data_IF_390331917328
#
_entry.id   IF_390331917328
#
_cell.length_a   1.000
_cell.length_b   1.000
_cell.length_c   1.000
_cell.angle_alpha   90.00
_cell.angle_beta   90.00
_cell.angle_gamma   90.00
#
_symmetry.space_group_name_H-M   'P 1'
#
loop_
_entity.id
_entity.type
_entity.pdbx_description
1 polymer ?
#
# COMPACT_ATOMS: atom_id res chain seq x y z
N UNK A 1 12.68 18.32 -7.13
CA UNK A 1 12.45 16.94 -6.26
C UNK A 1 11.34 16.54 -7.16
N UNK A 2 12.31 14.91 -7.62
CA UNK A 2 10.76 14.19 -8.00
C UNK A 2 10.50 13.34 -6.74
N UNK A 3 9.05 13.81 -6.22
CA UNK A 3 8.33 13.19 -5.21
C UNK A 3 7.30 12.14 -5.96
N UNK A 4 8.03 10.80 -5.54
CA UNK A 4 7.08 9.41 -5.44
C UNK A 4 6.34 9.25 -4.72
N UNK A 5 5.14 9.20 -4.56
CA UNK A 5 3.80 8.51 -4.57
C UNK A 5 3.59 7.16 -4.89
N UNK A 6 3.57 5.98 -3.44
CA UNK A 6 3.05 4.68 -3.85
C UNK A 6 1.43 4.82 -3.58
N UNK A 7 0.35 4.72 -4.57
CA UNK A 7 -0.83 4.41 -3.63
C UNK A 7 -1.17 2.76 -3.59
N UNK A 8 -1.13 2.25 -2.55
CA UNK A 8 -1.79 0.98 -2.04
C UNK A 8 -3.16 0.84 -2.05
N UNK A 9 -3.82 0.38 -2.63
CA UNK A 9 -5.43 -0.41 -2.85
C UNK A 9 -5.72 -1.63 -2.31
N UNK A 10 -6.64 -1.69 -1.23
CA UNK A 10 -6.85 -2.90 -0.62
C UNK A 10 -7.85 -3.19 -0.47
N UNK A 11 -8.64 -4.19 -1.57
CA UNK A 11 -10.17 -4.41 -1.77
C UNK A 11 -10.08 -5.75 -0.43
N UNK A 12 -11.37 -5.12 -0.10
CA UNK A 12 -11.62 -6.36 1.26
C UNK A 12 -13.12 -7.41 0.50
N UNK A 13 -12.99 -8.49 1.35
CA UNK A 13 -14.30 -9.52 0.97
C UNK A 13 -16.01 -8.69 1.17
N UNK A 14 -16.28 -7.81 1.92
CA UNK A 14 -16.75 -7.01 2.10
C UNK A 14 -17.21 -6.22 1.15
N UNK A 15 -16.37 -6.28 0.18
CA UNK A 15 -16.39 -4.30 -0.77
C UNK A 15 -16.00 -3.63 -0.65
N UNK A 16 -15.61 -3.23 0.66
CA UNK A 16 -15.40 -2.23 0.94
C UNK A 16 -13.76 -2.31 0.52
N UNK A 17 -12.97 -1.08 0.37
CA UNK A 17 -11.84 -0.83 -0.09
C UNK A 17 -11.02 0.77 0.53
N UNK A 18 -9.90 0.06 1.06
CA UNK A 18 -8.86 1.14 1.97
C UNK A 18 -7.60 1.08 0.59
N UNK A 19 -7.70 2.66 0.95
CA UNK A 19 -6.46 3.23 -0.05
C UNK A 19 -5.71 3.63 1.13
N UNK A 20 -4.59 3.67 0.94
CA UNK A 20 -3.30 3.87 1.48
C UNK A 20 -1.69 4.55 0.70
N UNK A 21 -1.53 5.93 1.05
CA UNK A 21 -0.90 6.48 0.85
C UNK A 21 0.66 6.57 1.32
N UNK A 22 1.29 6.16 0.05
CA UNK A 22 2.89 5.63 0.80
C UNK A 22 3.96 7.26 0.18
N UNK A 23 5.17 7.53 0.92
CA UNK A 23 6.51 8.50 -0.09
C UNK A 23 6.73 6.94 -0.25
N UNK A 24 7.40 7.38 -1.46
CA UNK A 24 8.60 6.07 -2.02
C UNK A 24 9.68 6.57 -2.62
N UNK A 25 10.90 5.72 -2.19
CA UNK A 25 12.21 6.67 -2.78
C UNK A 25 12.22 6.27 -4.25
N UNK A 26 11.82 5.68 -5.43
CA UNK A 26 11.81 5.46 -6.80
C UNK A 26 10.63 4.74 -7.07
N UNK A 27 10.05 4.71 -8.34
CA UNK A 27 8.88 4.44 -8.57
C UNK A 27 8.82 3.44 -8.80
N UNK A 28 9.85 2.56 -9.22
CA UNK A 28 9.78 1.10 -9.72
C UNK A 28 10.53 0.18 -8.56
N UNK A 29 10.87 0.70 -7.25
CA UNK A 29 10.79 0.26 -5.50
C UNK A 29 9.50 0.31 -5.03
N UNK A 30 9.00 -0.88 -4.56
CA UNK A 30 7.62 -0.42 -3.15
C UNK A 30 8.57 -0.33 -2.08
N UNK A 31 7.85 0.82 -1.26
CA UNK A 31 7.98 1.14 0.03
C UNK A 31 7.76 -0.36 0.59
N UNK A 32 8.76 -0.65 1.63
CA UNK A 32 9.23 -1.17 2.48
C UNK A 32 7.93 -2.03 3.03
N UNK A 33 6.77 -1.17 3.74
CA UNK A 33 5.58 -1.66 4.46
C UNK A 33 4.47 -2.37 3.24
N UNK A 34 4.74 -1.64 1.94
CA UNK A 34 4.17 -2.50 0.92
C UNK A 34 4.38 -3.86 0.91
N UNK A 35 5.60 -3.95 0.54
CA UNK A 35 6.42 -4.99 0.33
C UNK A 35 6.24 -6.00 1.04
N UNK A 36 6.30 -5.67 2.70
CA UNK A 36 6.08 -6.86 3.84
C UNK A 36 4.73 -7.33 4.12
N UNK A 37 3.72 -6.12 3.29
CA UNK A 37 2.12 -6.33 3.40
C UNK A 37 1.98 -7.36 2.22
N UNK A 38 2.66 -7.27 0.92
CA UNK A 38 2.23 -8.36 0.05
C UNK A 38 2.85 -10.19 0.07
N UNK A 39 3.91 -9.88 0.98
CA UNK A 39 4.77 -11.04 1.47
C UNK A 39 3.68 -11.82 2.27
N UNK A 40 3.01 -11.04 3.42
CA UNK A 40 2.33 -11.40 3.95
C UNK A 40 0.48 -12.25 3.85
N UNK A 41 0.75 -11.47 2.82
CA UNK A 41 -0.49 -12.19 1.95
C UNK A 41 -0.28 -13.26 1.02
N UNK A 42 0.54 -13.78 0.82
CA UNK A 42 1.61 -14.38 0.43
C UNK A 42 2.00 -16.60 1.20
N UNK A 43 1.92 -15.22 2.66
CA UNK A 43 2.09 -16.60 3.67
C UNK A 43 0.99 -17.11 4.26
N UNK A 44 1.00 -18.33 3.70
CA UNK A 44 -0.57 -19.15 4.63
C UNK A 44 -0.23 -19.23 6.02
N UNK A 45 0.51 -19.37 6.63
CA UNK A 45 1.05 -18.99 7.99
C UNK A 45 0.88 -17.78 9.00
N UNK A 46 0.68 -16.94 7.79
CA UNK A 46 -0.11 -15.62 8.61
C UNK A 46 -1.65 -15.18 8.08
N UNK A 47 -2.34 -16.20 7.29
CA UNK A 47 -3.75 -15.96 7.22
C UNK A 47 -4.38 -15.27 8.02
N UNK A 48 -4.61 -15.51 8.70
CA UNK A 48 -5.80 -15.38 10.09
C UNK A 48 -5.31 -14.27 10.66
N UNK A 49 -3.82 -13.61 10.48
CA UNK A 49 -3.39 -12.28 11.15
C UNK A 49 -3.72 -11.32 10.55
N UNK A 50 -3.07 -9.93 11.29
CA UNK A 50 -3.24 -8.65 11.12
C UNK A 50 -2.21 -8.13 10.33
N UNK A 51 -1.94 -7.22 9.46
CA UNK A 51 -1.27 -6.24 9.64
C UNK A 51 -1.31 -4.97 9.88
N UNK A 52 -0.36 -4.55 10.48
CA UNK A 52 -0.08 -3.09 10.74
C UNK A 52 0.50 -2.33 9.74
N UNK A 53 0.01 -0.86 9.11
CA UNK A 53 0.40 -0.05 8.49
C UNK A 53 0.66 1.05 9.03
N UNK A 54 2.18 1.90 9.64
CA UNK A 54 2.33 3.07 10.04
C UNK A 54 2.50 3.99 9.67
N UNK A 55 1.97 5.35 10.16
CA UNK A 55 1.79 6.42 9.37
C UNK A 55 1.31 7.67 9.90
N UNK A 56 0.42 8.91 9.38
CA UNK A 56 -0.04 9.84 9.64
C UNK A 56 -1.60 9.48 10.35
N UNK A 57 -1.83 8.02 9.81
CA UNK A 57 -3.20 7.40 9.94
C UNK A 57 -2.97 6.11 10.11
N UNK A 58 -3.01 5.06 11.64
CA UNK A 58 -2.97 3.81 11.53
C UNK A 58 -4.18 3.61 11.09
N UNK A 59 -3.59 2.06 10.10
CA UNK A 59 -4.71 1.09 9.25
C UNK A 59 -4.22 -0.19 9.44
N UNK A 60 -5.22 -1.29 10.63
CA UNK A 60 -4.97 -2.35 10.32
C UNK A 60 -5.94 -3.17 9.41
N UNK A 61 -5.32 -4.20 8.96
CA UNK A 61 -5.91 -4.97 8.29
C UNK A 61 -5.81 -6.37 8.61
N UNK A 62 -6.96 -7.00 8.81
CA UNK A 62 -7.12 -8.28 8.81
C UNK A 62 -6.82 -9.00 7.02
N UNK A 63 -5.97 -10.22 7.47
CA UNK A 63 -5.19 -10.43 5.80
C UNK A 63 -6.07 -11.38 5.53
N UNK A 64 -7.02 -12.19 6.32
CA UNK A 64 -8.24 -12.85 5.97
C UNK A 64 -9.42 -12.76 5.14
N UNK A 65 -9.44 -11.05 5.19
CA UNK A 65 -10.47 -10.29 4.75
C UNK A 65 -10.06 -9.51 3.16
N UNK A 66 -9.03 -9.90 2.97
CA UNK A 66 -8.25 -8.92 1.60
C UNK A 66 -8.69 -9.76 0.38
N UNK A 67 -9.40 -9.19 -0.76
CA UNK A 67 -9.64 -10.15 -1.50
C UNK A 67 -8.87 -9.49 -2.62
N UNK A 68 -7.93 -8.76 -3.08
CA UNK A 68 -7.31 -8.39 -4.01
C UNK A 68 -6.45 -6.89 -3.10
N UNK A 69 -5.19 -6.44 -3.84
CA UNK A 69 -4.14 -5.52 -3.50
C UNK A 69 -3.75 -4.85 -4.89
N UNK A 70 -3.93 -4.08 -5.15
CA UNK A 70 -2.61 -3.21 -5.93
C UNK A 70 -2.07 -2.28 -5.49
N UNK A 71 -0.73 -1.61 -6.36
CA UNK A 71 0.05 -0.20 -6.31
C UNK A 71 0.18 0.31 -7.63
N UNK A 72 0.55 1.45 -7.30
CA UNK A 72 0.40 2.17 -8.28
C UNK A 72 1.17 3.55 -8.20
N UNK A 73 1.94 2.96 -8.61
CA UNK A 73 3.41 4.20 -8.70
C UNK A 73 2.95 5.94 -9.59
N UNK A 74 3.07 6.94 -8.52
CA UNK A 74 2.41 8.16 -9.06
C UNK A 74 4.17 9.35 -8.84
N UNK A 75 4.32 9.67 -9.96
CA UNK A 75 5.49 10.80 -10.11
C UNK A 75 4.95 12.18 -10.17
N UNK A 76 5.31 12.87 -9.33
CA UNK A 76 4.95 14.35 -9.41
C UNK A 76 5.77 14.85 -10.58
N UNK A 77 5.19 15.37 -11.56
CA UNK A 77 5.60 16.12 -12.33
C UNK A 77 5.72 17.62 -11.80
N UNK A 78 6.60 18.57 -11.81
CA UNK A 78 6.83 19.65 -11.44
C UNK A 78 5.74 20.48 -12.59
N UNK A 79 5.01 21.44 -11.76
CA UNK A 79 4.06 22.44 -12.92
C UNK A 79 5.57 23.37 -12.84
N UNK A 80 5.63 23.52 -14.07
CA UNK A 80 6.38 24.88 -14.97
C UNK A 80 5.61 25.52 -14.00
N UNK A 81 5.24 27.01 -13.05
CA UNK A 81 5.10 27.78 -12.82
C UNK A 81 5.68 29.12 -14.55
N UNK A 82 4.31 29.19 -15.04
CA UNK A 82 4.22 30.10 -15.98
C UNK A 82 4.24 31.80 -15.39
#
# INVERSE_FOLDING_TARGET
MKMVIQQLTISLRGGQTVVVPFNAEKADQLNPQIEAFMQALGDKQKAEGSFLFQGARVVLVRLADVSAAEVVSLIRKEEKAE
#
